data_IF_352787840939
#
_entry.id   IF_352787840939
#
_cell.length_a   1.000
_cell.length_b   1.000
_cell.length_c   1.000
_cell.angle_alpha   90.00
_cell.angle_beta   90.00
_cell.angle_gamma   90.00
#
_symmetry.space_group_name_H-M   'P 1'
#
loop_
_entity.id
_entity.type
_entity.pdbx_description
1 polymer ?
#
# COMPACT_ATOMS: atom_id res chain seq x y z
N UNK A 1 20.33 46.56 24.22
CA UNK A 1 21.63 45.75 24.58
C UNK A 1 21.30 43.74 24.70
N UNK A 2 21.62 43.42 23.82
CA UNK A 2 21.51 42.12 22.94
C UNK A 2 22.36 41.43 23.07
N UNK A 3 22.33 40.22 24.01
CA UNK A 3 23.04 39.34 24.05
C UNK A 3 22.96 37.99 23.40
N UNK A 4 23.30 37.91 22.40
CA UNK A 4 23.60 36.58 21.41
C UNK A 4 24.50 35.71 22.02
N UNK A 5 23.94 34.73 22.45
CA UNK A 5 24.31 33.29 22.58
C UNK A 5 24.75 32.62 21.66
N UNK A 6 25.65 32.42 21.87
CA UNK A 6 26.75 31.61 20.72
C UNK A 6 26.73 30.06 21.70
N UNK A 7 25.71 29.31 20.50
CA UNK A 7 25.92 28.03 20.37
C UNK A 7 27.42 27.36 20.08
N UNK A 8 27.94 26.55 21.07
CA UNK A 8 29.64 26.24 21.13
C UNK A 8 29.51 24.71 19.79
N UNK A 9 30.27 24.79 18.95
CA UNK A 9 30.29 24.29 17.67
C UNK A 9 30.99 22.35 18.76
N UNK A 10 31.34 22.63 19.68
CA UNK A 10 31.48 21.47 19.94
C UNK A 10 30.12 20.18 20.31
N UNK A 11 28.79 20.47 20.39
CA UNK A 11 27.65 19.87 20.61
C UNK A 11 26.91 19.30 18.95
N UNK A 12 27.10 20.14 18.48
CA UNK A 12 27.22 19.50 16.90
C UNK A 12 27.91 18.34 16.41
N UNK A 13 29.42 18.26 16.78
CA UNK A 13 30.35 17.39 16.56
C UNK A 13 29.94 15.96 17.88
N UNK A 14 29.48 16.53 18.89
CA UNK A 14 28.64 15.41 20.07
C UNK A 14 27.50 14.68 18.96
N UNK A 15 26.53 15.22 18.77
CA UNK A 15 25.65 15.02 17.79
C UNK A 15 26.13 13.98 16.66
N UNK A 16 26.60 14.22 15.84
CA UNK A 16 27.18 13.65 15.12
C UNK A 16 27.56 12.30 15.21
N UNK A 17 28.78 12.28 15.93
CA UNK A 17 29.82 10.80 16.30
C UNK A 17 28.76 10.11 17.38
N UNK A 18 27.67 11.08 17.65
CA UNK A 18 26.90 9.44 18.80
C UNK A 18 26.04 8.69 17.59
N UNK A 19 25.71 9.38 16.56
CA UNK A 19 25.10 8.94 15.40
C UNK A 19 25.73 7.78 14.75
N UNK A 20 27.02 7.92 14.42
CA UNK A 20 27.65 6.78 13.98
C UNK A 20 27.98 5.71 14.96
N UNK A 21 28.52 6.34 16.84
CA UNK A 21 28.52 4.88 17.24
C UNK A 21 27.17 4.49 17.64
N UNK A 22 26.23 4.85 17.13
CA UNK A 22 24.89 4.41 17.17
C UNK A 22 24.60 2.96 16.12
N UNK A 23 24.63 3.79 14.97
CA UNK A 23 24.90 2.94 13.91
C UNK A 23 25.61 1.89 14.15
N UNK A 24 27.10 1.73 14.45
CA UNK A 24 27.83 0.68 14.57
C UNK A 24 27.77 -0.51 15.97
N UNK A 25 26.79 0.18 16.71
CA UNK A 25 26.94 -0.68 17.67
C UNK A 25 25.61 -1.36 17.55
N UNK A 26 24.64 -0.78 16.79
CA UNK A 26 23.14 -1.85 16.26
C UNK A 26 23.78 -2.60 14.95
N UNK A 27 24.65 -2.64 14.10
CA UNK A 27 25.31 -3.33 13.33
C UNK A 27 25.67 -4.18 13.70
N UNK A 28 26.63 -4.18 14.96
CA UNK A 28 27.23 -4.89 15.65
C UNK A 28 26.56 -6.31 16.39
N UNK A 29 25.16 -5.50 17.02
CA UNK A 29 24.36 -5.98 17.73
C UNK A 29 23.61 -6.96 16.91
N UNK A 30 22.74 -6.62 15.79
CA UNK A 30 22.34 -7.71 14.73
C UNK A 30 22.85 -8.71 14.35
N UNK A 31 23.82 -8.32 13.77
CA UNK A 31 25.25 -9.41 13.39
C UNK A 31 25.22 -11.07 14.30
N UNK A 32 25.36 -10.45 15.77
CA UNK A 32 25.50 -11.45 16.94
C UNK A 32 24.24 -11.83 16.80
N UNK A 33 22.80 -11.52 16.58
CA UNK A 33 21.80 -12.10 17.26
C UNK A 33 21.65 -13.20 15.68
N UNK A 34 22.07 -13.05 14.77
CA UNK A 34 22.31 -13.59 13.41
C UNK A 34 23.23 -14.76 13.55
N UNK A 35 23.91 -14.66 14.02
CA UNK A 35 25.05 -15.87 14.74
C UNK A 35 24.70 -16.91 15.43
N UNK A 36 23.90 -16.85 16.51
CA UNK A 36 23.08 -17.71 17.23
C UNK A 36 21.72 -18.17 17.00
N UNK A 37 21.32 -18.03 16.19
CA UNK A 37 20.02 -19.35 15.49
C UNK A 37 20.52 -20.55 15.52
N UNK A 38 20.06 -21.55 15.79
CA UNK A 38 20.36 -23.35 15.61
C UNK A 38 19.72 -23.31 14.47
N UNK A 39 21.11 -24.02 13.57
CA UNK A 39 20.82 -24.68 12.60
C UNK A 39 20.61 -26.16 12.60
N UNK A 40 18.95 -26.29 12.74
CA UNK A 40 18.16 -27.14 12.64
C UNK A 40 16.75 -27.19 12.79
N UNK A 41 16.49 -26.80 11.47
CA UNK A 41 15.33 -26.91 11.00
C UNK A 41 15.01 -28.46 10.55
N UNK A 42 14.37 -29.30 11.41
CA UNK A 42 13.70 -30.46 11.30
C UNK A 42 12.19 -29.94 9.67
N UNK A 43 12.93 -30.46 8.91
CA UNK A 43 11.61 -30.69 7.57
C UNK A 43 10.24 -32.01 8.12
N UNK A 44 9.49 -31.28 8.39
CA UNK A 44 8.43 -32.11 8.56
C UNK A 44 7.58 -32.27 6.99
N UNK A 45 7.60 -33.93 6.57
CA UNK A 45 7.07 -34.35 5.65
C UNK A 45 5.86 -33.69 4.66
N UNK A 46 6.05 -33.60 3.91
CA UNK A 46 4.68 -32.40 3.23
C UNK A 46 3.74 -33.97 3.08
N UNK A 47 2.47 -33.45 3.94
CA UNK A 47 1.34 -33.99 4.00
C UNK A 47 0.31 -33.45 2.49
N UNK A 48 -0.31 -34.57 1.84
CA UNK A 48 -0.55 -34.87 0.52
C UNK A 48 -1.49 -34.02 -0.16
N UNK A 49 -1.01 -33.38 -0.96
CA UNK A 49 -1.85 -32.65 -2.35
C UNK A 49 -3.54 -32.07 -1.61
N UNK A 50 -2.83 -30.75 -1.64
CA UNK A 50 -3.84 -29.76 -2.20
C UNK A 50 -3.28 -28.43 -2.34
N UNK A 51 -3.28 -28.34 -3.92
CA UNK A 51 -2.33 -27.43 -4.77
C UNK A 51 -1.68 -26.13 -4.29
N UNK A 52 -0.57 -26.13 -3.59
CA UNK A 52 0.58 -25.08 -3.50
C UNK A 52 0.67 -24.47 -4.89
N UNK A 53 0.13 -23.41 -5.57
CA UNK A 53 0.23 -22.84 -6.45
C UNK A 53 1.85 -22.42 -7.00
N UNK A 54 2.93 -23.01 -6.44
CA UNK A 54 4.20 -22.42 -6.86
C UNK A 54 4.38 -21.41 -8.86
N UNK A 55 4.70 -20.46 -8.54
CA UNK A 55 4.66 -19.74 -9.53
C UNK A 55 5.73 -19.50 -10.74
N UNK A 56 6.18 -19.84 -11.96
CA UNK A 56 7.09 -19.54 -12.69
C UNK A 56 7.55 -18.41 -12.77
N UNK A 57 8.87 -18.21 -13.35
CA UNK A 57 9.99 -16.98 -13.61
C UNK A 57 10.08 -16.42 -14.72
N UNK A 58 9.08 -16.15 -15.44
CA UNK A 58 9.37 -15.96 -16.74
C UNK A 58 8.63 -14.72 -17.47
N UNK A 59 8.10 -13.44 -18.30
CA UNK A 59 7.10 -12.85 -18.20
C UNK A 59 5.69 -12.99 -18.84
N UNK A 60 5.78 -13.80 -20.17
CA UNK A 60 4.95 -14.13 -21.14
C UNK A 60 4.37 -15.67 -20.31
N UNK A 61 4.88 -16.63 -20.18
CA UNK A 61 4.55 -17.76 -19.78
C UNK A 61 3.93 -17.76 -18.09
N UNK A 62 4.22 -16.24 -17.39
CA UNK A 62 4.02 -16.35 -16.12
C UNK A 62 2.67 -15.46 -16.03
N UNK A 63 1.96 -14.67 -17.05
CA UNK A 63 0.80 -14.19 -17.05
C UNK A 63 -0.23 -15.20 -17.67
N UNK A 64 0.05 -16.14 -18.32
CA UNK A 64 -0.64 -17.40 -18.87
C UNK A 64 -1.21 -18.46 -18.05
N UNK A 65 0.23 -18.56 -16.55
CA UNK A 65 -0.19 -19.29 -15.56
C UNK A 65 -0.85 -18.55 -14.65
N UNK A 66 -0.72 -17.18 -14.62
CA UNK A 66 -1.68 -16.80 -13.32
C UNK A 66 -3.14 -16.41 -13.94
N UNK A 67 -3.32 -16.42 -15.03
CA UNK A 67 -4.79 -16.42 -16.12
C UNK A 67 -5.19 -17.78 -15.71
N UNK A 68 -4.37 -18.85 -15.77
CA UNK A 68 -5.09 -19.94 -15.26
C UNK A 68 -5.56 -20.17 -13.69
N UNK A 69 -4.66 -19.55 -13.09
CA UNK A 69 -5.45 -19.26 -11.80
C UNK A 69 -6.71 -19.01 -11.93
N UNK A 70 -6.65 -17.15 -12.25
CA UNK A 70 -7.70 -16.64 -12.33
C UNK A 70 -8.66 -17.43 -12.58
N UNK A 71 -9.02 -18.18 -13.79
CA UNK A 71 -9.74 -18.96 -14.39
C UNK A 71 -10.62 -20.18 -13.40
N UNK A 72 -9.60 -20.70 -12.51
CA UNK A 72 -10.10 -21.42 -11.19
C UNK A 72 -11.02 -21.24 -10.21
N UNK A 73 -10.75 -19.80 -10.03
CA UNK A 73 -11.31 -18.70 -8.76
C UNK A 73 -12.66 -19.16 -9.22
N UNK A 74 -13.87 -18.67 -7.48
CA UNK A 74 -15.18 -18.77 -7.81
C UNK A 74 -15.16 -17.27 -7.74
N UNK A 75 -16.29 -17.06 -7.92
CA UNK A 75 -16.54 -15.40 -8.00
C UNK A 75 -16.39 -14.55 -6.55
N UNK A 76 -16.61 -15.37 -5.71
CA UNK A 76 -16.40 -14.92 -4.31
C UNK A 76 -15.05 -14.86 -4.21
N UNK A 77 -14.19 -15.96 -4.46
CA UNK A 77 -12.90 -15.83 -4.38
C UNK A 77 -12.10 -14.52 -4.89
N UNK A 78 -12.34 -14.27 -5.81
CA UNK A 78 -12.31 -13.23 -6.78
C UNK A 78 -12.65 -11.92 -6.57
N UNK A 79 -13.80 -11.83 -6.09
CA UNK A 79 -14.27 -10.61 -5.06
C UNK A 79 -13.20 -10.78 -3.80
N UNK A 80 -13.46 -11.21 -2.94
CA UNK A 80 -12.27 -11.38 -2.17
C UNK A 80 -10.57 -10.69 -2.22
N UNK A 81 -10.13 -11.14 -2.97
CA UNK A 81 -8.84 -11.22 -3.77
C UNK A 81 -8.40 -9.63 -4.21
N UNK A 82 -9.86 -8.88 -5.18
CA UNK A 82 -9.74 -7.22 -4.78
C UNK A 82 -10.11 -6.54 -3.78
N UNK A 83 -9.85 -6.78 -2.63
CA UNK A 83 -10.06 -6.35 -1.15
C UNK A 83 -8.67 -5.96 -0.61
N UNK A 84 -8.58 -4.93 0.20
CA UNK A 84 -8.12 -4.56 1.10
C UNK A 84 -8.54 -4.64 2.23
N UNK A 85 -8.37 -4.87 3.11
CA UNK A 85 -9.21 -4.77 4.64
C UNK A 85 -8.38 -4.91 5.77
N UNK A 86 -9.11 -4.26 6.61
CA UNK A 86 -8.30 -4.18 8.05
C UNK A 86 -8.43 -5.68 9.16
N UNK A 87 -8.21 -5.98 9.91
CA UNK A 87 -8.01 -6.85 10.62
C UNK A 87 -8.24 -6.74 11.88
N UNK A 88 -8.75 -7.73 13.55
CA UNK A 88 -8.36 -6.97 14.92
C UNK A 88 -7.16 -7.75 15.14
N UNK A 89 -6.32 -7.16 15.90
CA UNK A 89 -5.47 -8.18 16.86
C UNK A 89 -4.12 -7.27 16.73
N UNK A 90 -3.14 -7.93 17.50
CA UNK A 90 -1.41 -7.20 17.49
C UNK A 90 -0.66 -8.62 18.06
N UNK A 91 -0.91 -9.72 18.72
CA UNK A 91 -0.41 -11.09 19.45
C UNK A 91 -0.74 -11.93 18.67
N UNK A 92 -1.96 -12.27 18.43
CA UNK A 92 -2.84 -13.27 17.31
C UNK A 92 -3.51 -12.71 16.69
N UNK A 93 -4.13 -13.50 15.19
CA UNK A 93 -5.23 -12.74 14.67
C UNK A 93 -6.53 -13.45 15.31
N UNK A 94 -7.32 -11.93 15.40
CA UNK A 94 -8.82 -12.35 15.97
C UNK A 94 -9.85 -13.14 15.02
N UNK A 95 -9.98 -14.23 15.70
CA UNK A 95 -10.71 -15.34 15.48
C UNK A 95 -11.98 -15.17 14.52
N UNK A 96 -12.55 -13.59 15.47
CA UNK A 96 -14.09 -13.70 14.05
C UNK A 96 -13.91 -12.63 13.53
N UNK A 97 -13.29 -12.12 13.37
CA UNK A 97 -12.02 -11.38 12.12
C UNK A 97 -11.98 -12.19 11.11
N UNK A 98 -11.51 -13.30 11.44
CA UNK A 98 -11.31 -13.96 10.26
C UNK A 98 -12.48 -14.84 9.75
N UNK A 99 -13.45 -15.02 10.54
CA UNK A 99 -14.69 -16.21 10.35
C UNK A 99 -15.79 -15.06 9.99
N UNK A 100 -15.47 -13.99 9.90
CA UNK A 100 -16.27 -12.75 8.89
C UNK A 100 -16.09 -13.21 7.55
N UNK A 101 -15.08 -13.44 6.92
CA UNK A 101 -14.97 -13.79 5.35
C UNK A 101 -15.14 -15.29 5.20
N UNK A 102 -16.04 -15.85 5.85
CA UNK A 102 -16.80 -17.31 5.81
C UNK A 102 -15.66 -18.04 4.81
N UNK A 103 -14.21 -17.75 4.66
CA UNK A 103 -13.44 -19.06 4.50
C UNK A 103 -12.47 -18.21 3.00
N UNK A 104 -13.39 -17.33 2.72
CA UNK A 104 -12.81 -16.38 1.40
C UNK A 104 -11.24 -15.48 1.81
N UNK A 105 -10.59 -15.39 0.99
CA UNK A 105 -9.07 -14.75 1.72
C UNK A 105 -9.40 -13.15 0.74
N UNK A 106 -8.93 -12.04 1.34
CA UNK A 106 -8.53 -10.81 0.98
C UNK A 106 -7.62 -10.69 -0.04
N UNK A 107 -7.47 -10.12 -1.09
CA UNK A 107 -6.17 -9.97 -1.43
C UNK A 107 -4.99 -9.06 -0.87
N UNK A 108 -5.25 -8.42 0.24
CA UNK A 108 -4.47 -7.87 0.93
C UNK A 108 -5.41 -7.22 2.13
N UNK A 109 -3.94 -6.87 3.54
CA UNK A 109 -4.72 -6.67 4.88
C UNK A 109 -3.62 -5.39 5.14
N UNK A 110 -4.43 -4.44 5.50
CA UNK A 110 -3.93 -3.13 6.00
C UNK A 110 -3.82 -3.42 7.59
N UNK A 111 -2.18 -3.07 7.75
CA UNK A 111 -2.15 -3.20 9.31
C UNK A 111 -2.25 -1.44 9.46
N UNK A 112 -2.74 -1.26 10.85
CA UNK A 112 -2.82 0.45 11.85
C UNK A 112 -1.88 -0.11 12.67
N UNK A 113 -1.85 1.17 13.36
CA UNK A 113 -0.57 1.38 14.13
C UNK A 113 -1.03 0.18 15.77
N UNK A 114 -2.19 -0.19 15.88
CA UNK A 114 -2.69 -1.12 16.79
C UNK A 114 -2.65 -2.62 16.71
N UNK A 115 -2.07 -2.70 15.29
CA UNK A 115 -1.57 -4.28 15.01
C UNK A 115 -0.44 -4.36 15.15
N UNK A 116 0.27 -3.16 15.02
CA UNK A 116 2.22 -3.22 15.34
C UNK A 116 2.42 -3.79 16.90
N UNK A 117 3.01 -4.61 16.94
CA UNK A 117 2.87 -4.88 18.70
C UNK A 117 4.35 -4.56 19.01
N UNK A 118 5.46 -4.42 19.94
CA UNK A 118 6.10 -3.60 20.75
C UNK A 118 7.57 -4.05 20.37
N UNK A 119 7.25 -5.17 19.49
CA UNK A 119 8.98 -5.99 19.43
C UNK A 119 8.83 -6.40 17.48
N UNK A 120 9.62 -6.79 17.14
CA UNK A 120 10.03 -7.25 15.78
C UNK A 120 9.48 -8.61 15.66
N UNK A 121 9.47 -9.65 16.51
CA UNK A 121 9.25 -10.79 16.51
C UNK A 121 7.98 -11.03 16.95
N UNK A 122 7.38 -10.30 17.38
CA UNK A 122 5.86 -10.36 18.22
C UNK A 122 5.15 -9.87 17.07
N UNK A 123 5.44 -9.14 15.85
CA UNK A 123 5.00 -8.58 14.99
C UNK A 123 4.92 -9.75 13.39
N UNK A 124 6.02 -10.05 13.31
CA UNK A 124 6.50 -11.55 12.42
C UNK A 124 4.98 -12.41 12.98
N UNK A 125 5.26 -13.24 14.54
CA UNK A 125 4.25 -14.00 14.67
C UNK A 125 2.90 -14.05 14.64
N UNK A 126 2.43 -12.78 14.79
CA UNK A 126 0.98 -11.98 14.06
C UNK A 126 0.70 -12.11 12.69
N UNK A 127 1.73 -12.15 12.48
CA UNK A 127 1.40 -12.10 10.73
C UNK A 127 1.13 -13.44 10.39
N UNK A 128 1.77 -14.09 11.04
CA UNK A 128 1.65 -15.75 10.86
C UNK A 128 0.73 -16.15 11.26
N UNK A 129 -0.11 -16.10 12.39
CA UNK A 129 -1.39 -16.25 12.96
C UNK A 129 -2.10 -16.12 12.19
N UNK A 130 -1.90 -14.67 11.40
CA UNK A 130 -3.24 -14.27 10.09
C UNK A 130 -3.26 -15.49 8.79
N UNK A 131 -1.74 -15.44 8.84
CA UNK A 131 -1.92 -16.63 7.79
C UNK A 131 -2.52 -17.77 7.63
N UNK A 132 -1.82 -18.43 8.93
CA UNK A 132 -2.71 -19.65 9.00
C UNK A 132 -4.05 -19.82 9.30
N UNK A 133 -4.63 -18.66 10.33
CA UNK A 133 -6.03 -17.93 10.50
C UNK A 133 -6.79 -18.25 8.97
N UNK A 134 -6.32 -17.45 8.13
CA UNK A 134 -7.14 -17.66 6.92
C UNK A 134 -7.30 -19.06 5.79
N UNK A 135 -5.44 -19.83 6.28
CA UNK A 135 -5.62 -20.81 5.77
C UNK A 135 -6.58 -22.34 6.38
N UNK A 136 -6.02 -22.57 6.62
CA UNK A 136 -7.38 -22.76 7.94
C UNK A 136 -8.82 -22.69 7.80
N UNK A 137 -9.21 -21.36 7.84
CA UNK A 137 -11.02 -20.82 7.47
C UNK A 137 -10.85 -21.31 5.90
N UNK A 138 -9.92 -20.80 4.94
CA UNK A 138 -10.28 -21.58 3.43
C UNK A 138 -10.27 -22.68 3.18
N UNK A 139 -9.31 -23.70 3.92
CA UNK A 139 -9.38 -25.25 3.70
C UNK A 139 -10.95 -25.74 4.34
N UNK A 140 -11.25 -25.11 5.38
CA UNK A 140 -12.49 -25.65 6.09
C UNK A 140 -13.75 -25.39 5.17
N UNK A 141 -13.80 -24.50 4.93
CA UNK A 141 -15.02 -24.01 3.61
C UNK A 141 -14.61 -24.12 1.93
N UNK A 142 -13.52 -25.00 2.13
CA UNK A 142 -13.38 -25.43 0.66
C UNK A 142 -13.07 -24.30 -0.85
N UNK A 143 -12.25 -22.77 0.03
CA UNK A 143 -11.45 -22.38 -1.04
C UNK A 143 -10.23 -22.37 -1.08
N UNK A 144 -9.91 -22.01 -2.33
CA UNK A 144 -8.46 -21.63 -2.69
C UNK A 144 -8.18 -20.43 -1.41
N UNK A 145 -7.16 -20.97 -1.08
CA UNK A 145 -6.22 -20.19 -0.37
C UNK A 145 -4.70 -19.66 -1.35
N UNK A 146 -4.72 -18.44 -1.29
CA UNK A 146 -3.70 -17.26 -2.17
C UNK A 146 -3.38 -16.53 -0.78
N UNK A 147 -2.03 -16.36 0.12
CA UNK A 147 -1.78 -15.31 0.96
C UNK A 147 -2.35 -13.69 0.81
N UNK A 148 -2.95 -13.16 1.93
CA UNK A 148 -3.02 -11.78 1.54
C UNK A 148 -2.01 -11.15 1.15
N UNK A 149 -1.60 -9.77 0.85
CA UNK A 149 -0.55 -8.70 1.19
C UNK A 149 -0.60 -8.03 2.84
N UNK A 150 0.33 -7.68 2.94
CA UNK A 150 0.64 -7.19 4.41
C UNK A 150 0.86 -5.73 3.76
N UNK A 151 -0.21 -5.12 4.15
CA UNK A 151 0.28 -3.46 3.78
C UNK A 151 0.32 -2.81 4.97
N UNK A 152 0.65 -1.73 4.87
CA UNK A 152 0.84 -0.36 6.39
C UNK A 152 1.07 0.75 5.47
N UNK A 153 0.96 2.14 6.04
CA UNK A 153 1.37 3.55 5.71
C UNK A 153 2.39 3.57 6.60
N UNK A 154 3.72 4.06 6.24
CA UNK A 154 5.24 4.02 6.73
C UNK A 154 5.24 5.42 5.69
N UNK A 155 4.91 6.23 5.90
CA UNK A 155 5.33 8.02 4.82
C UNK A 155 6.47 8.50 5.50
N UNK A 156 6.75 8.05 6.97
CA UNK A 156 7.89 8.76 7.58
C UNK A 156 6.76 9.88 8.56
N UNK A 157 7.67 10.59 9.74
CA UNK A 157 7.89 11.54 10.26
C UNK A 157 6.16 11.02 11.38
N UNK A 158 4.89 11.94 10.84
CA UNK A 158 3.62 11.63 11.87
C UNK A 158 2.79 10.46 11.13
N UNK A 159 2.90 10.16 10.11
CA UNK A 159 2.44 8.82 9.40
C UNK A 159 3.24 7.93 9.42
N UNK A 160 3.60 6.97 10.39
CA UNK A 160 5.08 5.73 10.74
C UNK A 160 4.50 5.02 11.51
N UNK A 161 3.71 3.76 11.12
CA UNK A 161 3.08 2.86 12.11
C UNK A 161 4.22 1.79 12.55
N UNK A 162 5.43 1.89 12.13
CA UNK A 162 6.60 0.73 12.86
C UNK A 162 7.37 1.55 13.58
N UNK A 163 7.08 3.55 13.69
CA UNK A 163 8.27 4.15 14.10
C UNK A 163 8.58 3.52 15.86
N UNK A 164 8.12 2.38 16.46
CA UNK A 164 8.41 2.16 17.88
C UNK A 164 9.50 1.02 17.59
N UNK A 165 9.44 -0.04 16.29
CA UNK A 165 10.18 -0.89 16.07
C UNK A 165 11.00 -1.18 14.88
N UNK A 166 11.53 0.00 13.99
CA UNK A 166 11.89 0.25 13.11
C UNK A 166 12.93 1.40 13.25
N UNK A 167 13.81 1.89 12.23
CA UNK A 167 14.72 3.22 12.27
C UNK A 167 13.63 4.60 12.26
N UNK A 168 13.95 5.22 12.69
CA UNK A 168 13.11 6.34 12.38
C UNK A 168 13.26 7.00 11.17
N UNK A 169 12.05 7.30 10.33
CA UNK A 169 12.28 7.57 9.03
C UNK A 169 11.68 9.82 9.17
N UNK A 170 12.39 10.88 8.70
CA UNK A 170 11.95 11.27 9.32
C UNK A 170 10.60 12.02 7.73
N UNK A 171 10.29 13.30 8.20
CA UNK A 171 9.14 13.59 7.48
C UNK A 171 9.65 13.85 6.34
N UNK A 172 8.61 13.80 5.34
CA UNK A 172 8.83 13.85 3.47
C UNK A 172 9.54 15.31 3.43
N UNK A 173 8.67 16.35 4.20
CA UNK A 173 9.49 18.00 3.99
C UNK A 173 10.58 18.14 4.45
N UNK A 174 11.01 16.83 5.86
CA UNK A 174 12.61 17.42 6.28
C UNK A 174 13.45 16.50 5.04
N UNK A 175 13.37 15.70 4.72
CA UNK A 175 13.63 14.86 3.59
C UNK A 175 13.85 15.43 2.40
N UNK A 176 12.22 16.50 1.86
CA UNK A 176 13.23 17.60 0.91
C UNK A 176 13.63 18.09 0.71
N UNK A 177 14.03 18.68 1.78
CA UNK A 177 14.88 20.07 2.12
C UNK A 177 16.21 19.71 2.49
N UNK A 178 16.79 18.47 3.30
CA UNK A 178 17.94 17.87 3.76
C UNK A 178 18.59 17.04 3.33
N UNK A 179 17.96 16.18 2.24
CA UNK A 179 18.54 14.85 1.68
C UNK A 179 18.58 15.12 0.19
N UNK A 180 19.74 14.46 -0.52
CA UNK A 180 19.64 14.21 -1.94
C UNK A 180 18.28 13.58 -2.87
N UNK A 181 18.36 13.06 -3.75
CA UNK A 181 17.59 12.43 -4.62
C UNK A 181 18.25 10.62 -4.25
N UNK A 182 19.42 10.86 -4.40
CA UNK A 182 20.10 9.22 -3.81
C UNK A 182 20.10 9.26 -2.74
N UNK A 183 20.52 9.85 -1.65
CA UNK A 183 20.23 9.74 -0.40
C UNK A 183 18.57 9.42 0.22
N UNK A 184 17.72 9.97 -0.51
CA UNK A 184 16.18 9.45 -0.62
C UNK A 184 16.00 8.08 -0.83
N UNK A 185 16.66 7.61 -1.68
CA UNK A 185 16.40 6.49 -2.22
C UNK A 185 17.15 5.69 -1.46
N UNK A 186 18.42 5.75 -0.49
CA UNK A 186 19.07 4.98 0.47
C UNK A 186 18.14 4.69 1.73
N UNK A 187 17.25 5.98 1.84
CA UNK A 187 16.62 6.04 3.20
C UNK A 187 15.80 5.49 3.07
N UNK A 188 15.14 4.83 2.22
CA UNK A 188 13.63 4.08 1.46
C UNK A 188 14.12 2.69 1.64
N UNK A 189 14.99 2.45 0.93
CA UNK A 189 15.63 0.82 0.62
C UNK A 189 15.82 0.06 1.50
N UNK A 190 16.54 1.00 3.27
CA UNK A 190 16.65 0.76 4.41
C UNK A 190 15.36 0.25 4.70
N UNK A 191 14.32 1.55 4.75
CA UNK A 191 12.85 1.21 5.82
C UNK A 191 12.47 0.12 4.90
N UNK A 192 12.53 -0.12 3.79
CA UNK A 192 11.97 -1.45 2.64
C UNK A 192 12.42 -2.72 3.32
N UNK A 193 13.84 -2.89 3.96
CA UNK A 193 14.58 -4.08 4.58
C UNK A 193 14.02 -4.40 5.57
N UNK A 194 14.06 -3.16 6.36
CA UNK A 194 13.32 -3.62 7.90
C UNK A 194 11.77 -4.42 7.79
N UNK A 195 11.00 -3.39 6.65
CA UNK A 195 9.38 -3.58 6.33
C UNK A 195 9.59 -5.49 5.98
N UNK A 196 10.36 -5.75 5.32
CA UNK A 196 10.61 -6.84 4.59
C UNK A 196 11.08 -7.81 6.13
N UNK A 197 11.91 -7.72 6.55
CA UNK A 197 12.41 -8.63 7.53
C UNK A 197 11.04 -8.68 8.67
N UNK A 198 10.03 -7.64 8.78
CA UNK A 198 8.72 -7.92 9.61
C UNK A 198 7.93 -8.45 8.48
N UNK A 199 8.09 -9.26 7.32
CA UNK A 199 6.74 -9.73 6.78
C UNK A 199 5.84 -9.34 5.63
N UNK A 200 6.44 -7.69 5.89
CA UNK A 200 5.23 -6.76 5.47
C UNK A 200 5.58 -6.75 3.68
N UNK A 201 5.07 -6.50 2.58
CA UNK A 201 5.09 -6.67 1.16
C UNK A 201 4.57 -5.46 0.56
N UNK A 202 3.53 -4.35 0.79
CA UNK A 202 3.24 -3.28 0.58
C UNK A 202 3.68 -1.54 1.27
N UNK A 203 4.08 -1.11 1.03
CA UNK A 203 4.13 0.12 1.55
C UNK A 203 2.83 1.23 1.33
N UNK A 204 2.23 1.96 1.68
CA UNK A 204 1.07 2.94 1.10
C UNK A 204 1.30 3.85 1.55
N UNK A 205 2.66 4.30 0.27
CA UNK A 205 3.98 5.56 0.31
C UNK A 205 4.52 5.72 -0.74
N UNK A 206 5.22 6.31 -1.43
CA UNK A 206 5.26 8.29 -0.83
C UNK A 206 3.79 8.73 -1.22
N UNK A 207 3.64 9.66 -0.37
CA UNK A 207 3.59 10.97 -1.07
C UNK A 207 4.04 11.45 -1.85
N UNK A 208 3.32 11.50 -3.62
CA UNK A 208 3.64 12.26 -4.05
C UNK A 208 3.74 13.59 -4.73
N UNK A 209 1.93 14.11 -3.58
CA UNK A 209 1.49 15.64 -4.00
C UNK A 209 2.14 16.79 -3.95
N UNK A 210 2.80 17.25 -4.49
CA UNK A 210 2.96 18.71 -4.06
C UNK A 210 2.45 19.27 -3.33
N UNK A 211 2.96 19.98 -1.97
CA UNK A 211 2.97 20.64 -0.92
C UNK A 211 1.57 22.49 -1.46
N UNK A 212 0.77 22.59 -1.33
CA UNK A 212 -0.07 23.96 -1.41
C UNK A 212 -0.33 24.62 -0.07
N UNK A 213 -0.52 26.03 -0.04
CA UNK A 213 -1.18 26.73 1.43
C UNK A 213 -2.51 26.16 1.48
N UNK A 214 -3.15 25.45 0.37
CA UNK A 214 -4.58 25.18 1.01
C UNK A 214 -4.17 24.19 1.24
N UNK A 215 -3.46 23.05 0.88
CA UNK A 215 -3.53 21.49 1.31
C UNK A 215 -2.62 21.25 2.42
N UNK A 216 -1.77 22.59 2.97
CA UNK A 216 -0.81 22.64 4.15
C UNK A 216 -1.56 21.87 5.46
N UNK A 217 -3.43 22.15 5.56
CA UNK A 217 -3.66 21.52 6.90
C UNK A 217 -3.93 20.18 7.01
N UNK A 218 -4.45 19.63 5.42
CA UNK A 218 -4.16 17.96 5.51
C UNK A 218 -2.94 17.56 5.80
N UNK A 219 -2.35 17.74 4.27
CA UNK A 219 -0.69 17.11 4.45
C UNK A 219 0.23 17.57 4.93
N UNK A 220 0.65 18.79 4.91
CA UNK A 220 1.71 19.45 6.05
C UNK A 220 3.12 18.70 6.05
N UNK A 221 3.93 18.27 6.92
CA UNK A 221 4.95 17.51 6.11
C UNK A 221 4.98 16.16 5.73
N UNK A 222 4.37 15.91 5.21
CA UNK A 222 3.95 14.92 4.47
C UNK A 222 4.44 14.48 3.04
N UNK A 223 4.32 16.04 2.38
CA UNK A 223 4.90 16.56 0.87
C UNK A 223 6.54 16.69 1.13
N UNK A 224 7.27 16.02 -0.05
CA UNK A 224 8.82 16.56 -0.14
C UNK A 224 8.82 18.01 -0.49
N UNK A 225 8.28 18.34 -1.23
CA UNK A 225 8.10 19.98 -2.09
C UNK A 225 7.08 20.58 -2.16
N UNK A 226 6.73 21.88 -2.69
CA UNK A 226 6.02 22.94 -2.97
C UNK A 226 6.21 22.45 -4.82
N UNK A 227 6.88 22.61 -5.00
CA UNK A 227 7.60 22.43 -6.53
C UNK A 227 6.94 20.64 -6.92
N UNK A 228 6.20 20.67 -8.34
CA UNK A 228 5.61 19.14 -8.78
C UNK A 228 7.04 18.47 -8.76
N UNK A 229 7.77 18.84 -9.72
CA UNK A 229 8.70 18.31 -10.09
C UNK A 229 9.63 17.89 -9.49
N UNK A 230 10.14 18.14 -8.22
CA UNK A 230 11.17 18.18 -7.13
C UNK A 230 9.77 17.00 -6.21
N UNK A 231 8.88 17.11 -5.97
CA UNK A 231 8.24 15.95 -5.18
C UNK A 231 7.91 14.93 -6.05
N UNK A 232 7.78 14.85 -6.98
CA UNK A 232 7.64 13.62 -8.17
C UNK A 232 9.25 12.98 -8.35
N UNK A 233 10.22 13.73 -8.16
CA UNK A 233 11.33 13.49 -8.47
C UNK A 233 11.77 12.51 -6.81
N UNK A 234 11.44 13.35 -5.72
CA UNK A 234 11.56 12.50 -4.46
C UNK A 234 10.84 11.40 -3.96
N UNK A 235 9.88 11.20 -4.82
CA UNK A 235 8.48 10.14 -4.49
C UNK A 235 9.43 9.06 -5.23
N UNK A 236 9.65 9.02 -6.38
CA UNK A 236 10.23 8.59 -7.75
C UNK A 236 11.78 7.69 -6.77
N UNK A 237 12.72 8.76 -5.92
CA UNK A 237 13.89 8.02 -5.46
C UNK A 237 13.28 7.10 -4.02
N UNK A 238 12.08 7.34 -3.79
CA UNK A 238 11.51 6.47 -2.64
C UNK A 238 10.96 5.29 -2.78
N UNK A 239 10.28 5.41 -3.83
CA UNK A 239 9.68 3.80 -4.96
C UNK A 239 10.94 3.38 -5.40
N UNK A 240 11.93 3.67 -6.08
CA UNK A 240 12.92 2.53 -6.30
C UNK A 240 13.89 2.26 -5.16
N UNK A 241 13.93 2.74 -3.99
CA UNK A 241 14.59 2.40 -3.05
C UNK A 241 13.64 1.19 -2.08
N UNK A 242 12.38 1.83 -2.01
CA UNK A 242 11.36 0.44 -1.55
C UNK A 242 11.37 -0.94 -2.50
N UNK A 243 11.45 -0.67 -3.73
CA UNK A 243 10.67 -1.86 -4.86
C UNK A 243 12.35 -2.58 -4.95
N UNK A 244 13.63 -2.15 -4.46
CA UNK A 244 14.59 -2.37 -4.98
C UNK A 244 15.19 -3.83 -3.29
N UNK A 245 14.44 -2.87 -2.45
CA UNK A 245 14.69 -4.09 -1.04
C UNK A 245 13.49 -4.79 -1.46
N UNK A 246 12.23 -5.18 -1.93
CA UNK A 246 11.66 -5.84 -2.16
C UNK A 246 10.24 -5.87 -1.95
N UNK A 247 9.87 -4.74 -1.63
CA UNK A 247 8.37 -3.63 -0.64
C UNK A 247 7.85 -3.14 -2.17
N UNK A 248 6.47 -3.69 -2.30
CA UNK A 248 5.83 -2.71 -3.24
C UNK A 248 5.53 -1.55 -2.88
N UNK A 249 5.55 -0.42 -3.43
CA UNK A 249 5.46 1.34 -3.04
C UNK A 249 3.89 1.31 -3.84
N UNK A 250 3.13 2.20 -3.12
CA UNK A 250 1.97 2.63 -3.17
C UNK A 250 1.77 4.27 -3.32
N UNK A 251 2.55 4.94 -4.73
CA UNK A 251 2.09 6.22 -4.75
C UNK A 251 1.04 6.80 -4.54
N UNK A 252 0.80 8.22 -3.94
CA UNK A 252 -0.11 8.69 -3.18
C UNK A 252 -0.47 10.00 -3.00
N UNK A 253 -2.12 10.34 -3.20
CA UNK A 253 -3.15 9.85 -2.97
C UNK A 253 -3.48 10.64 -5.06
N UNK A 254 -3.36 9.85 -5.73
CA UNK A 254 -3.69 10.33 -7.25
C UNK A 254 -5.02 10.85 -7.50
N UNK A 255 -5.01 12.15 -7.98
CA UNK A 255 -4.30 12.76 -8.79
C UNK A 255 -3.75 13.82 -7.68
N UNK A 256 -4.40 13.77 -6.61
CA UNK A 256 -4.00 14.59 -5.31
C UNK A 256 -5.44 14.88 -4.78
N UNK A 257 -5.14 15.30 -3.12
CA UNK A 257 -6.48 15.39 -2.33
C UNK A 257 -7.02 17.00 -2.66
N UNK A 258 -6.67 18.06 -2.87
CA UNK A 258 -7.21 18.91 -2.58
C UNK A 258 -7.17 19.72 -1.46
N UNK A 259 -7.81 21.01 -1.14
CA UNK A 259 -7.51 21.46 0.31
C UNK A 259 -8.35 20.93 0.75
N UNK A 260 -9.13 20.22 0.97
CA UNK A 260 -10.33 19.55 1.94
C UNK A 260 -10.08 18.38 2.36
N UNK A 261 -10.34 17.86 3.30
CA UNK A 261 -9.72 16.62 4.56
C UNK A 261 -11.04 15.77 3.74
N UNK A 262 -10.74 14.54 3.37
CA UNK A 262 -11.46 13.52 2.81
C UNK A 262 -12.21 12.54 3.54
N UNK A 263 -11.56 12.66 4.64
CA UNK A 263 -11.79 11.85 5.61
C UNK A 263 -13.11 12.54 6.12
N UNK A 264 -13.21 13.90 6.16
CA UNK A 264 -14.23 14.92 6.86
C UNK A 264 -15.51 15.25 5.45
N UNK A 265 -15.14 15.40 4.41
CA UNK A 265 -16.02 15.54 3.24
C UNK A 265 -15.73 15.57 2.05
N UNK A 266 -16.59 15.43 0.93
CA UNK A 266 -16.39 15.67 -0.07
C UNK A 266 -15.44 16.58 -0.89
N UNK A 267 -14.31 16.64 -1.67
CA UNK A 267 -13.90 17.22 -2.71
C UNK A 267 -13.88 17.32 -3.55
N UNK A 268 -13.91 18.56 -4.42
CA UNK A 268 -13.65 19.02 -5.83
C UNK A 268 -11.87 19.73 -5.96
N UNK A 269 -11.73 19.12 -7.08
CA UNK A 269 -10.58 19.57 -7.61
C UNK A 269 -11.08 20.57 -8.92
N UNK A 270 -11.29 22.25 -9.04
CA UNK A 270 -11.85 22.97 -10.10
C UNK A 270 -10.25 23.39 -10.81
N UNK A 271 -10.11 23.22 -11.75
CA UNK A 271 -8.46 23.65 -12.24
C UNK A 271 -8.70 22.84 -13.82
N UNK A 272 -8.14 24.18 -14.41
CA UNK A 272 -8.20 23.78 -16.34
C UNK A 272 -7.14 22.08 -16.69
N UNK A 273 -7.38 21.91 -18.00
CA UNK A 273 -7.01 20.40 -17.80
C UNK A 273 -5.30 20.60 -18.24
N UNK A 274 -4.81 22.01 -18.52
CA UNK A 274 -3.41 22.00 -18.42
C UNK A 274 -2.60 22.03 -17.10
N UNK A 275 -3.49 22.87 -16.51
CA UNK A 275 -3.19 22.59 -14.60
C UNK A 275 -3.26 21.55 -14.25
N UNK A 276 -3.98 20.86 -14.66
CA UNK A 276 -4.47 19.40 -14.28
C UNK A 276 -3.30 18.07 -14.47
N UNK A 277 -2.90 18.61 -15.61
CA UNK A 277 -1.66 17.70 -16.17
C UNK A 277 -0.47 18.14 -15.53
N UNK A 278 0.14 19.64 -15.61
CA UNK A 278 1.17 20.04 -15.24
C UNK A 278 1.71 19.98 -14.02
N UNK A 279 0.25 19.79 -13.54
CA UNK A 279 0.76 20.02 -12.04
C UNK A 279 0.70 19.03 -10.86
N UNK A 280 -0.93 18.02 -11.18
CA UNK A 280 -1.14 17.43 -10.58
C UNK A 280 -0.87 15.98 -11.15
N UNK A 281 -1.02 16.01 -12.15
CA UNK A 281 -0.47 14.27 -12.88
C UNK A 281 1.35 14.45 -12.75
N UNK A 282 1.40 15.57 -13.43
CA UNK A 282 3.23 15.64 -13.24
C UNK A 282 4.17 15.36 -12.11
N UNK A 283 3.71 15.41 -10.92
CA UNK A 283 4.07 15.01 -9.89
C UNK A 283 4.47 13.12 -9.66
N UNK A 284 3.53 12.49 -10.54
CA UNK A 284 2.86 10.82 -10.39
C UNK A 284 3.83 10.61 -11.45
N UNK A 285 4.45 11.47 -12.00
CA UNK A 285 4.90 10.92 -13.54
C UNK A 285 6.24 10.01 -13.69
N UNK A 286 7.13 10.78 -12.42
CA UNK A 286 8.47 10.40 -12.47
C UNK A 286 8.41 8.82 -11.61
N UNK A 287 7.22 8.40 -10.79
CA UNK A 287 7.54 7.29 -10.26
C UNK A 287 6.64 6.34 -10.90
N UNK A 288 5.97 7.05 -11.88
CA UNK A 288 5.16 5.74 -13.03
C UNK A 288 6.19 5.46 -13.89
N UNK A 289 7.17 6.51 -14.24
CA UNK A 289 8.08 5.99 -14.87
C UNK A 289 9.58 5.13 -14.75
N UNK A 290 9.41 5.13 -13.42
CA UNK A 290 10.22 4.04 -12.88
C UNK A 290 9.90 3.12 -12.17
N UNK A 291 8.80 2.50 -12.51
CA UNK A 291 7.89 1.65 -12.36
C UNK A 291 7.32 1.24 -11.38
N UNK A 292 6.56 2.02 -10.35
CA UNK A 292 6.03 2.14 -9.21
C UNK A 292 4.80 0.97 -9.32
N UNK A 293 5.08 0.32 -8.58
CA UNK A 293 4.30 -1.40 -8.05
C UNK A 293 2.78 -0.87 -7.77
N UNK A 294 1.65 0.19 -7.42
CA UNK A 294 1.25 0.10 -7.04
C UNK A 294 0.96 2.38 -6.74
N UNK A 295 -0.39 2.38 -7.69
CA UNK A 295 -0.64 4.10 -7.43
C UNK A 295 -2.03 3.83 -6.27
N UNK A 296 -2.21 4.96 -5.39
CA UNK A 296 -3.67 5.06 -4.49
C UNK A 296 -4.46 6.01 -5.24
N UNK A 297 -5.66 6.06 -5.75
CA UNK A 297 -6.26 6.78 -5.98
C UNK A 297 -6.81 7.57 -4.74
N UNK A 298 -7.36 8.60 -4.76
CA UNK A 298 -7.89 9.66 -3.81
C UNK A 298 -9.38 9.55 -3.95
N UNK A 299 -10.44 10.35 -3.76
CA UNK A 299 -12.09 10.24 -3.91
C UNK A 299 -12.51 11.75 -4.30
N UNK A 300 -11.08 12.62 -4.83
CA UNK A 300 -11.56 13.83 -4.80
C UNK A 300 -12.48 13.85 -6.38
N UNK A 301 -13.44 14.73 -6.82
CA UNK A 301 -14.11 15.39 -8.02
C UNK A 301 -12.81 15.60 -8.17
N UNK A 302 -12.99 15.49 -9.85
CA UNK A 302 -12.30 16.56 -10.70
C UNK A 302 -13.04 16.77 -12.05
N UNK A 303 -14.05 17.99 -12.13
CA UNK A 303 -14.66 17.57 -13.07
C UNK A 303 -13.87 18.03 -14.79
N UNK A 304 -13.25 18.31 -15.15
CA UNK A 304 -11.89 18.50 -16.57
C UNK A 304 -12.15 17.33 -16.49
N UNK A 305 -11.91 16.02 -16.30
CA UNK A 305 -12.49 14.89 -16.49
C UNK A 305 -13.70 14.27 -16.80
N UNK A 306 -13.93 13.97 -15.35
CA UNK A 306 -15.43 13.28 -14.97
C UNK A 306 -15.93 14.09 -13.50
N UNK A 307 -17.13 13.98 -13.63
CA UNK A 307 -18.00 14.88 -12.43
C UNK A 307 -18.40 13.43 -11.42
N UNK A 308 -17.27 12.92 -10.76
CA UNK A 308 -17.71 11.98 -10.33
C UNK A 308 -16.41 11.86 -9.08
N UNK A 309 -15.99 11.33 -7.85
CA UNK A 309 -15.10 11.02 -7.37
C UNK A 309 -14.21 10.15 -8.59
N UNK A 310 -12.71 10.31 -8.05
CA UNK A 310 -11.89 9.86 -9.16
C UNK A 310 -11.72 8.31 -9.08
N UNK A 311 -11.98 7.81 -8.05
CA UNK A 311 -12.05 6.32 -7.68
C UNK A 311 -13.30 5.56 -8.25
N UNK A 312 -13.94 6.40 -8.81
CA UNK A 312 -15.16 5.88 -9.60
C UNK A 312 -15.21 6.79 -10.75
N UNK A 313 -14.53 7.29 -11.39
CA UNK A 313 -13.90 7.49 -12.98
C UNK A 313 -13.33 6.75 -13.86
N UNK A 314 -13.91 6.32 -14.60
CA UNK A 314 -13.61 5.26 -16.39
C UNK A 314 -12.40 6.39 -16.87
N UNK A 315 -12.53 7.47 -17.08
CA UNK A 315 -12.03 8.40 -17.96
C UNK A 315 -10.99 9.07 -16.76
N UNK A 316 -10.56 8.69 -15.83
CA UNK A 316 -9.82 8.74 -15.06
C UNK A 316 -8.73 8.12 -14.73
N UNK A 317 -9.29 6.92 -14.72
CA UNK A 317 -8.79 5.71 -14.89
C UNK A 317 -8.01 5.55 -16.19
N UNK A 318 -8.79 5.41 -17.11
CA UNK A 318 -8.34 5.52 -18.35
C UNK A 318 -7.67 6.43 -18.73
N UNK A 319 -6.95 7.68 -17.80
CA UNK A 319 -6.00 8.76 -18.26
C UNK A 319 -5.01 8.18 -17.70
N UNK A 320 -4.57 7.73 -16.45
CA UNK A 320 -3.77 6.99 -15.83
C UNK A 320 -2.79 5.89 -16.21
N UNK A 321 -3.84 4.95 -17.31
CA UNK A 321 -3.67 3.91 -17.67
C UNK A 321 -2.84 4.37 -19.00
N UNK A 322 -3.42 5.33 -20.09
CA UNK A 322 -2.93 4.95 -21.54
C UNK A 322 -2.26 6.42 -21.77
N UNK A 323 -2.69 7.53 -20.73
CA UNK A 323 -2.17 8.78 -21.37
C UNK A 323 -0.46 8.69 -20.43
N UNK A 324 -0.92 8.72 -19.17
CA UNK A 324 0.37 8.39 -18.25
C UNK A 324 1.12 7.10 -17.64
N UNK A 325 0.69 6.37 -18.49
CA UNK A 325 1.11 4.95 -18.49
C UNK A 325 1.44 4.03 -17.47
N UNK A 326 0.76 4.16 -17.05
CA UNK A 326 0.64 3.38 -15.39
C UNK A 326 0.11 1.83 -15.72
N UNK A 327 1.27 0.61 -15.45
CA UNK A 327 0.75 -0.65 -15.26
C UNK A 327 0.71 -1.54 -14.40
N UNK A 328 0.99 -0.62 -13.24
CA UNK A 328 0.76 -0.96 -11.98
C UNK A 328 -0.46 -1.55 -11.15
N UNK A 329 -0.95 -1.92 -9.87
CA UNK A 329 -2.12 -2.08 -9.06
C UNK A 329 -2.53 -0.83 -8.83
N UNK A 330 -3.81 -0.72 -9.30
CA UNK A 330 -4.64 0.70 -8.99
C UNK A 330 -5.17 -0.06 -7.85
N UNK A 331 -5.06 1.27 -6.55
CA UNK A 331 -5.73 1.04 -5.28
C UNK A 331 -6.79 2.12 -4.96
N UNK A 332 -8.14 1.57 -4.49
CA UNK A 332 -8.45 3.08 -3.95
C UNK A 332 -8.01 3.34 -2.90
N UNK A 333 -8.43 4.72 -2.20
CA UNK A 333 -8.22 5.00 -1.12
C UNK A 333 -9.35 4.29 -0.62
N UNK A 334 -9.61 4.28 1.26
CA UNK A 334 -10.87 3.65 1.88
C UNK A 334 -12.24 4.22 1.59
N UNK A 335 -12.90 3.15 0.54
CA UNK A 335 -14.24 3.67 0.47
C UNK A 335 -15.39 3.94 1.46
N UNK A 336 -15.04 3.49 2.78
CA UNK A 336 -15.68 3.48 4.01
C UNK A 336 -15.49 5.04 4.63
N UNK A 337 -14.68 6.26 4.04
CA UNK A 337 -14.49 7.42 3.73
C UNK A 337 -16.28 8.42 3.73
N UNK A 338 -16.23 9.26 5.34
CA UNK A 338 -17.17 10.01 4.43
C UNK A 338 -17.10 11.03 3.49
N UNK A 339 -16.51 11.43 2.32
CA UNK A 339 -16.23 11.51 1.26
C UNK A 339 -17.25 10.72 0.16
N UNK A 340 -17.18 9.59 0.19
CA UNK A 340 -18.28 8.86 -0.32
C UNK A 340 -19.36 8.34 0.15
N UNK A 341 -19.89 8.96 1.43
CA UNK A 341 -20.73 8.50 1.93
C UNK A 341 -22.45 10.24 1.88
N UNK A 342 -21.77 11.23 0.86
CA UNK A 342 -22.62 11.85 1.17
C UNK A 342 -23.71 11.91 -0.64
N UNK A 343 -23.52 10.93 -1.11
CA UNK A 343 -23.82 10.48 -2.46
C UNK A 343 -25.07 9.55 -1.87
N UNK A 344 -25.10 8.68 -0.28
CA UNK A 344 -26.31 7.88 0.01
C UNK A 344 -25.88 6.47 -0.91
N UNK A 345 -24.76 6.00 -1.40
CA UNK A 345 -24.62 4.87 -1.71
C UNK A 345 -23.78 4.18 -0.46
N UNK A 346 -24.49 2.72 -0.79
CA UNK A 346 -23.64 1.66 0.31
C UNK A 346 -21.80 1.58 0.14
N UNK A 347 -20.99 1.24 0.95
CA UNK A 347 -19.60 0.72 0.71
C UNK A 347 -19.82 -0.41 -0.38
N UNK A 348 -21.06 -1.42 -0.56
CA UNK A 348 -20.82 -2.58 -1.63
C UNK A 348 -21.24 -1.76 -3.03
N UNK A 349 -21.88 -0.76 -2.92
CA UNK A 349 -22.38 -0.05 -4.11
C UNK A 349 -20.88 0.62 -4.55
N UNK A 350 -20.37 1.10 -3.94
CA UNK A 350 -18.69 1.87 -4.13
C UNK A 350 -18.04 1.21 -4.21
N UNK A 351 -17.78 -0.32 -3.68
CA UNK A 351 -16.38 -1.43 -4.11
C UNK A 351 -17.08 -1.52 -5.74
N UNK A 352 -18.85 -1.69 -6.33
CA UNK A 352 -18.47 -2.48 -7.46
C UNK A 352 -18.35 -1.17 -8.20
N UNK A 353 -18.83 0.13 -7.94
CA UNK A 353 -18.49 1.46 -8.95
C UNK A 353 -16.69 1.30 -8.98
N UNK A 354 -15.88 1.41 -8.27
CA UNK A 354 -14.53 1.33 -8.70
C UNK A 354 -13.39 0.42 -9.37
N UNK A 355 -14.16 -1.25 -8.88
CA UNK A 355 -14.19 -1.98 -9.86
C UNK A 355 -14.29 -1.72 -11.64
N UNK A 356 -15.48 -1.35 -11.33
CA UNK A 356 -16.32 -1.00 -12.73
C UNK A 356 -15.65 -0.03 -13.53
N UNK A 357 -15.07 0.96 -12.63
CA UNK A 357 -14.16 1.88 -13.07
C UNK A 357 -12.70 1.91 -13.71
N UNK A 358 -12.15 0.41 -13.35
CA UNK A 358 -11.04 0.11 -13.67
C UNK A 358 -10.05 0.02 -12.35
N UNK A 359 -10.19 0.39 -10.84
CA UNK A 359 -9.66 -0.17 -10.27
C UNK A 359 -9.23 -1.44 -10.21
N UNK A 360 -8.19 -1.69 -9.35
CA UNK A 360 -7.36 -3.02 -9.48
C UNK A 360 -8.32 -3.80 -7.99
N UNK A 361 -8.38 -2.70 -6.43
CA UNK A 361 -8.06 -3.57 -5.95
C UNK A 361 -8.79 -2.31 -5.05
N UNK A 362 -10.01 -2.71 -3.67
CA UNK A 362 -10.77 -1.31 -2.87
C UNK A 362 -10.23 -1.56 -1.79
N UNK A 363 -9.70 -0.78 -0.86
CA UNK A 363 -9.57 -0.09 0.51
C UNK A 363 -10.71 -0.43 1.26
N UNK A 364 -10.69 -1.03 2.23
CA UNK A 364 -12.53 -0.59 2.88
C UNK A 364 -11.95 -1.46 4.60
N UNK A 365 -11.98 -0.59 5.23
CA UNK A 365 -11.98 -0.43 6.84
C UNK A 365 -12.93 -0.88 7.94
N UNK A 366 -14.24 -1.68 7.02
CA UNK A 366 -15.34 -2.24 7.65
C UNK A 366 -14.84 -3.29 9.12
N UNK A 367 -15.51 -3.58 9.70
CA UNK A 367 -15.47 -4.65 10.78
C UNK A 367 -16.66 -5.92 9.80
N UNK A 368 -17.50 -5.65 8.86
CA UNK A 368 -18.11 -6.88 8.52
C UNK A 368 -17.72 -6.64 7.05
N UNK A 369 -16.85 -7.42 6.34
CA UNK A 369 -16.32 -7.65 4.65
C UNK A 369 -17.13 -8.67 3.98
N UNK A 370 -17.74 -9.66 4.60
CA UNK A 370 -18.73 -10.19 3.79
C UNK A 370 -20.14 -9.75 2.85
N UNK A 371 -20.69 -9.01 2.75
CA UNK A 371 -21.32 -8.07 2.11
C UNK A 371 -20.61 -7.31 1.06
N UNK A 372 -19.30 -7.17 0.93
CA UNK A 372 -19.02 -6.53 -0.37
C UNK A 372 -18.32 -7.62 -1.30
N UNK A 373 -18.07 -8.72 -0.89
CA UNK A 373 -17.36 -9.92 -1.37
C UNK A 373 -19.12 -10.56 -1.92
N UNK A 374 -19.98 -10.73 -1.21
CA UNK A 374 -21.53 -10.65 -1.84
C UNK A 374 -21.55 -9.88 -3.03
N UNK A 375 -21.70 -8.72 -2.91
CA UNK A 375 -22.46 -7.82 -3.96
C UNK A 375 -21.13 -7.51 -5.44
N UNK A 376 -20.00 -7.99 -4.95
CA UNK A 376 -18.92 -8.10 -5.80
C UNK A 376 -19.34 -8.94 -6.83
N UNK A 377 -19.30 -10.34 -6.18
CA UNK A 377 -19.56 -11.47 -6.57
C UNK A 377 -21.20 -11.78 -7.62
N UNK A 378 -22.26 -11.01 -7.15
CA UNK A 378 -23.41 -11.10 -7.60
C UNK A 378 -23.33 -10.09 -9.05
N UNK A 379 -22.44 -8.96 -8.88
CA UNK A 379 -22.29 -8.69 -9.87
C UNK A 379 -21.76 -9.13 -10.93
N UNK A 380 -20.77 -9.70 -10.94
CA UNK A 380 -20.39 -10.35 -11.80
C UNK A 380 -20.84 -11.94 -12.01
N UNK A 381 -21.58 -12.22 -11.58
CA UNK A 381 -22.40 -13.36 -12.10
C UNK A 381 -23.72 -13.05 -12.59
N UNK A 382 -23.91 -11.18 -13.08
CA UNK A 382 -25.30 -10.96 -13.75
C UNK A 382 -24.98 -10.27 -14.42
N UNK A 383 -23.15 -9.76 -14.67
CA UNK A 383 -22.75 -8.83 -15.88
C UNK A 383 -21.52 -9.66 -16.26
N UNK A 384 -20.92 -10.07 -17.70
CA UNK A 384 -20.27 -10.42 -18.44
C UNK A 384 -18.96 -9.63 -18.53
N UNK A 385 -19.39 -8.47 -18.65
CA UNK A 385 -18.44 -7.24 -18.93
C UNK A 385 -17.71 -6.82 -17.61
N UNK A 386 -18.62 -7.09 -16.35
CA UNK A 386 -18.20 -6.78 -14.97
C UNK A 386 -17.15 -8.02 -14.72
N UNK A 387 -17.68 -9.40 -15.02
CA UNK A 387 -16.97 -10.49 -14.57
C UNK A 387 -15.32 -10.63 -15.09
N UNK A 388 -15.58 -9.88 -16.22
CA UNK A 388 -14.40 -9.77 -17.19
C UNK A 388 -13.38 -8.92 -16.46
N UNK A 389 -14.33 -7.28 -16.40
CA UNK A 389 -13.45 -6.59 -15.48
C UNK A 389 -12.56 -7.12 -13.99
N UNK A 390 -13.61 -8.17 -13.44
CA UNK A 390 -13.04 -8.02 -12.03
C UNK A 390 -11.57 -9.49 -12.54
N UNK A 391 -11.82 -10.29 -13.36
CA UNK A 391 -10.78 -11.31 -13.52
C UNK A 391 -9.89 -10.20 -14.05
N UNK A 392 -9.65 -9.36 -14.23
CA UNK A 392 -8.37 -8.42 -15.01
C UNK A 392 -8.15 -8.25 -13.58
N UNK A 393 -8.88 -7.64 -12.48
CA UNK A 393 -8.33 -6.75 -11.36
C UNK A 393 -7.60 -8.05 -10.69
N UNK A 394 -8.15 -8.91 -10.37
CA UNK A 394 -7.86 -10.58 -9.81
C UNK A 394 -6.21 -10.49 -10.09
N UNK A 395 -6.24 -10.90 -11.95
CA UNK A 395 -4.50 -10.65 -12.76
C UNK A 395 -3.65 -10.30 -12.04
N UNK A 396 -4.28 -8.70 -12.04
CA UNK A 396 -3.22 -7.52 -11.61
C UNK A 396 -3.06 -7.22 -10.11
N UNK A 397 -4.18 -7.90 -9.29
CA UNK A 397 -3.40 -8.32 -7.52
C UNK A 397 -2.29 -9.34 -7.72
N UNK A 398 -2.88 -10.31 -8.51
CA UNK A 398 -1.78 -11.48 -8.29
C UNK A 398 -0.42 -11.35 -9.12
N UNK A 399 -0.41 -10.34 -9.94
CA UNK A 399 0.93 -9.75 -10.55
C UNK A 399 1.38 -8.63 -9.74
N UNK A 400 1.43 -8.52 -9.05
CA UNK A 400 1.34 -7.41 -8.00
C UNK A 400 2.53 -8.57 -6.85
N UNK A 401 1.35 -9.49 -6.07
CA UNK A 401 2.02 -10.83 -4.93
C UNK A 401 3.04 -10.96 -6.05
N UNK A 402 3.54 -11.71 -7.09
CA UNK A 402 4.71 -12.28 -7.40
C UNK A 402 5.94 -10.77 -7.97
N UNK A 403 5.46 -9.98 -7.05
CA UNK A 403 6.73 -9.05 -7.27
C UNK A 403 7.11 -8.90 -6.40
N UNK A 404 6.41 -9.66 -4.94
CA UNK A 404 6.88 -9.75 -3.69
C UNK A 404 7.89 -10.69 -3.55
N UNK A 405 9.11 -10.78 -3.71
CA UNK A 405 10.66 -11.70 -3.36
C UNK A 405 10.20 -12.94 -2.01
N UNK A 406 9.25 -12.56 -1.30
CA UNK A 406 8.55 -13.40 0.11
C UNK A 406 7.61 -13.82 0.11
N UNK A 407 6.72 -14.26 -1.23
CA UNK A 407 5.26 -14.35 -1.47
C UNK A 407 5.22 -15.94 -2.03
#
# INVERSE_FOLDING_TARGET
MLATKKISSNRLIAATVFFFIISTLFAQSFTSIISSAPTSVQTVPPSSQIGNFAVPASTSQNTAALRAVVSRLSLEEKAAQVLMVNIAGSKTADAKSIASFKGAVPGAILLFGYNIADTPQAVVDFLKSVVQGFQEAAHRSGHAFIPPLFALDNEGGTVYRTRRITVPLPAAEEIGKRFSVEETEELYRLLGQQMKELGLHLNLAPVAEAGTKETAAVLGTRTFSTNPKQAGEYAAAAVRGMQKAGILAAVKHFPGNGAADLHKSAAELTVDYDTFLNRYCAAFQPSINDGAAAILISHITVPVIEATPFCFSAKGVALLRNELGFSGLIITDDIAMQALKQNGASPEENAVRAIAAGCDMVMCSLSNIYPLIEAIAAKAAADTAFAKRLDEAVLQVLTAKQKCKNF
#
